data_IF_961443209322
#
_entry.id   IF_961443209322
#
_cell.length_a   1.000
_cell.length_b   1.000
_cell.length_c   1.000
_cell.angle_alpha   90.00
_cell.angle_beta   90.00
_cell.angle_gamma   90.00
#
_symmetry.space_group_name_H-M   'P 1'
#
loop_
_entity.id
_entity.type
_entity.pdbx_description
1 polymer ?
#
# COMPACT_ATOMS: atom_id res chain seq x y z
N UNK A 1 -0.45 -6.23 39.94
CA UNK A 1 0.50 -5.92 39.15
C UNK A 1 0.06 -6.94 38.00
N UNK A 2 -0.52 -6.46 36.65
CA UNK A 2 -1.05 -7.41 35.62
C UNK A 2 0.54 -7.30 35.09
N UNK A 3 1.41 -8.09 35.46
CA UNK A 3 2.42 -9.28 34.64
C UNK A 3 1.61 -10.06 33.26
N UNK A 4 1.08 -9.44 32.41
CA UNK A 4 0.47 -9.90 31.31
C UNK A 4 1.80 -10.93 30.83
N UNK A 5 1.71 -12.31 30.90
CA UNK A 5 2.70 -13.05 30.10
C UNK A 5 3.33 -12.40 29.00
N UNK A 6 4.77 -12.36 29.17
CA UNK A 6 5.61 -12.16 27.65
C UNK A 6 5.10 -12.92 26.79
N UNK A 7 4.10 -13.96 26.92
CA UNK A 7 3.54 -14.89 25.93
C UNK A 7 2.35 -13.83 25.15
N UNK A 8 1.31 -13.06 26.37
CA UNK A 8 0.26 -12.37 25.74
C UNK A 8 1.12 -11.30 24.84
N UNK A 9 1.99 -10.84 25.59
CA UNK A 9 2.35 -8.94 24.73
C UNK A 9 3.30 -10.12 23.25
N UNK A 10 3.64 -10.65 23.52
CA UNK A 10 4.34 -11.83 21.79
C UNK A 10 3.15 -12.19 20.90
N UNK A 11 1.87 -12.78 21.47
CA UNK A 11 1.01 -12.94 20.66
C UNK A 11 0.81 -11.57 20.04
N UNK A 12 0.43 -10.41 20.97
CA UNK A 12 -0.31 -9.26 20.37
C UNK A 12 0.69 -8.26 19.34
N UNK A 13 1.61 -8.53 19.56
CA UNK A 13 3.27 -8.21 18.62
C UNK A 13 2.95 -8.75 17.37
N UNK A 14 2.47 -10.44 17.51
CA UNK A 14 2.69 -10.69 16.26
C UNK A 14 1.50 -10.65 15.06
N UNK A 15 0.55 -10.61 15.97
CA UNK A 15 -0.63 -10.30 15.41
C UNK A 15 -1.33 -8.54 14.74
N UNK A 16 -0.34 -7.54 15.75
CA UNK A 16 -0.32 -6.43 14.82
C UNK A 16 0.45 -6.20 13.48
N UNK A 17 1.39 -7.01 13.66
CA UNK A 17 2.20 -6.91 12.40
C UNK A 17 1.61 -8.10 11.66
N UNK A 18 1.11 -9.34 11.55
CA UNK A 18 0.41 -9.68 10.39
C UNK A 18 -0.61 -8.85 9.61
N UNK A 19 -1.63 -7.84 10.97
CA UNK A 19 -2.26 -6.76 10.41
C UNK A 19 -1.73 -5.53 9.41
N UNK A 20 -0.90 -4.99 10.35
CA UNK A 20 0.33 -3.96 9.63
C UNK A 20 0.38 -4.27 8.06
N UNK A 21 1.09 -5.86 7.90
CA UNK A 21 1.59 -6.35 6.55
C UNK A 21 0.45 -6.60 5.99
N UNK A 22 -0.48 -6.59 6.05
CA UNK A 22 -1.83 -7.00 5.30
C UNK A 22 -2.32 -5.36 4.48
N UNK A 23 -2.38 -4.81 5.66
CA UNK A 23 -2.74 -3.41 5.40
C UNK A 23 -1.84 -2.42 4.52
N UNK A 24 -0.41 -2.61 4.61
CA UNK A 24 0.63 -2.48 3.42
C UNK A 24 1.08 -2.97 2.30
N UNK A 25 0.37 -4.49 2.00
CA UNK A 25 0.12 -4.95 0.83
C UNK A 25 -0.71 -4.55 0.09
N UNK A 26 -2.39 -3.82 0.94
CA UNK A 26 -3.50 -3.68 0.17
C UNK A 26 -2.92 -2.14 -0.28
N UNK A 27 -2.41 -1.34 0.33
CA UNK A 27 -1.66 -0.07 -0.05
C UNK A 27 -1.02 0.04 -1.53
N UNK A 28 0.12 -1.12 -0.89
CA UNK A 28 0.67 -1.00 -2.19
C UNK A 28 0.09 -1.36 -3.41
N UNK A 29 -0.94 -2.58 -3.15
CA UNK A 29 -1.59 -3.04 -4.43
C UNK A 29 -2.25 -1.59 -4.93
N UNK A 30 -3.20 -0.61 -3.83
CA UNK A 30 -4.08 0.50 -4.50
C UNK A 30 -3.22 1.57 -5.08
N UNK A 31 -1.98 1.74 -4.60
CA UNK A 31 -0.68 2.37 -4.77
C UNK A 31 0.02 1.70 -6.49
N UNK A 32 -0.18 0.35 -6.92
CA UNK A 32 0.26 0.39 -8.27
C UNK A 32 -0.58 0.79 -9.32
N UNK A 33 -1.92 0.14 -8.81
CA UNK A 33 -3.06 0.61 -9.67
C UNK A 33 -3.44 1.83 -10.02
N UNK A 34 -3.47 3.12 -8.93
CA UNK A 34 -3.31 4.61 -9.46
C UNK A 34 -2.01 4.81 -10.28
N UNK A 35 -0.58 4.70 -9.71
CA UNK A 35 0.44 4.67 -11.22
C UNK A 35 0.34 4.16 -12.36
N UNK A 36 -0.86 2.66 -12.02
CA UNK A 36 -1.14 2.60 -13.73
C UNK A 36 -1.67 3.22 -14.67
N UNK A 37 -2.89 3.53 -13.71
CA UNK A 37 -3.98 4.76 -13.98
C UNK A 37 -3.31 5.77 -14.40
N UNK A 38 -2.37 6.60 -13.71
CA UNK A 38 -2.26 8.02 -13.77
C UNK A 38 -1.10 7.87 -15.23
N UNK A 39 -0.47 6.46 -15.39
CA UNK A 39 0.79 6.74 -16.10
C UNK A 39 0.11 6.46 -17.42
N UNK A 40 -1.92 5.41 -18.10
CA UNK A 40 -2.14 5.60 -18.98
C UNK A 40 -3.52 6.95 -19.61
N UNK A 41 -3.24 7.78 -17.97
CA UNK A 41 -4.04 9.19 -18.19
C UNK A 41 -2.72 9.82 -19.34
N UNK A 42 -1.54 10.23 -18.84
CA UNK A 42 -0.88 11.13 -19.26
C UNK A 42 -0.31 10.06 -20.68
N UNK A 43 0.01 9.25 -20.94
CA UNK A 43 0.12 8.48 -22.39
C UNK A 43 -1.31 9.35 -23.23
N UNK A 44 -2.57 9.43 -22.60
CA UNK A 44 -3.63 9.30 -24.05
C UNK A 44 -3.41 11.06 -23.62
N UNK A 45 -2.88 11.55 -22.72
CA UNK A 45 -3.11 13.10 -22.74
C UNK A 45 -1.78 13.74 -23.65
N UNK A 46 -0.91 12.88 -23.57
CA UNK A 46 0.25 13.32 -24.59
C UNK A 46 -0.01 12.71 -26.38
N UNK A 47 -0.51 11.77 -26.22
CA UNK A 47 -1.23 11.52 -27.65
C UNK A 47 -2.38 12.22 -28.26
N UNK A 48 -2.96 13.10 -27.28
CA UNK A 48 -4.08 13.74 -27.35
C UNK A 48 -3.10 15.25 -28.42
N UNK A 49 -2.08 15.61 -27.36
CA UNK A 49 -1.59 16.85 -27.52
C UNK A 49 0.25 16.65 -27.60
N UNK A 50 0.19 16.16 -28.43
CA UNK A 50 1.76 15.79 -28.94
C UNK A 50 2.22 17.34 -28.87
N UNK A 51 3.74 17.59 -28.28
CA UNK A 51 4.28 18.96 -28.36
C UNK A 51 4.55 19.37 -29.75
N UNK A 52 3.96 20.48 -30.15
CA UNK A 52 4.00 20.95 -31.26
C UNK A 52 5.63 21.32 -31.66
N UNK A 53 5.44 20.23 -33.06
CA UNK A 53 7.40 20.63 -33.68
C UNK A 53 6.67 21.69 -34.88
#
# INVERSE_FOLDING_TARGET
>A
MDNLSSEEIQQRAHQITDESLESTRRILGLAIEVLFLLFLVCLVVLSAFPPLS
#
